data_IF_063546593834
#
_entry.id   IF_063546593834
#
_cell.length_a   1.000
_cell.length_b   1.000
_cell.length_c   1.000
_cell.angle_alpha   90.00
_cell.angle_beta   90.00
_cell.angle_gamma   90.00
#
_symmetry.space_group_name_H-M   'P 1'
#
loop_
_entity.id
_entity.type
_entity.pdbx_description
1 polymer ?
#
# COMPACT_ATOMS: atom_id res chain seq x y z
N UNK A 1 -11.95 -1.04 9.57
CA UNK A 1 -12.87 -2.34 10.49
C UNK A 1 -14.24 -1.75 10.44
N UNK A 2 -15.20 -2.73 9.39
CA UNK A 2 -16.49 -2.54 9.58
C UNK A 2 -17.31 -3.92 10.35
N UNK A 3 -18.19 -3.21 11.13
CA UNK A 3 -19.58 -3.95 11.88
C UNK A 3 -20.98 -3.95 11.31
N UNK A 4 -21.57 -4.81 12.33
CA UNK A 4 -22.81 -4.39 12.28
C UNK A 4 -23.79 -3.22 12.56
N UNK A 5 -24.49 -2.66 12.14
CA UNK A 5 -24.42 -1.22 12.86
C UNK A 5 -25.60 -1.76 13.82
N UNK A 6 -25.37 -0.93 15.12
CA UNK A 6 -25.52 -1.47 16.21
C UNK A 6 -27.13 -0.70 16.22
N UNK A 7 -27.92 -1.12 16.93
CA UNK A 7 -29.32 0.02 17.19
C UNK A 7 -29.30 1.34 17.33
N UNK A 8 -28.82 1.65 16.87
CA UNK A 8 -29.12 3.43 17.08
C UNK A 8 -30.14 4.16 16.69
N UNK A 9 -30.81 4.83 17.08
CA UNK A 9 -32.18 5.67 16.53
C UNK A 9 -32.16 6.62 15.99
N UNK A 10 -32.43 6.94 14.79
CA UNK A 10 -32.32 7.55 13.58
C UNK A 10 -31.54 7.52 12.53
N UNK A 11 -30.59 6.44 12.48
CA UNK A 11 -29.88 6.18 11.17
C UNK A 11 -30.47 5.48 10.27
N UNK A 12 -30.02 6.01 8.73
CA UNK A 12 -30.49 5.36 7.83
C UNK A 12 -29.96 4.22 7.28
N UNK A 13 -30.47 3.09 7.03
CA UNK A 13 -30.31 1.55 7.35
C UNK A 13 -29.41 1.50 5.60
N UNK A 14 -28.23 2.23 5.31
CA UNK A 14 -27.52 1.82 3.89
C UNK A 14 -26.79 0.77 3.64
N UNK A 15 -27.28 0.00 3.46
CA UNK A 15 -26.74 -1.03 2.60
C UNK A 15 -25.96 -1.38 1.79
N UNK A 16 -24.14 -0.98 2.20
CA UNK A 16 -23.18 -0.48 0.87
C UNK A 16 -22.72 -1.91 0.00
N UNK A 17 -23.10 -1.36 -1.13
CA UNK A 17 -22.64 -2.24 -2.79
C UNK A 17 -21.09 -2.75 -2.73
N UNK A 18 -20.65 -3.58 -1.30
CA UNK A 18 -19.82 -4.02 -1.41
C UNK A 18 -20.33 -5.31 -2.38
N UNK A 19 -18.59 -5.63 -2.85
CA UNK A 19 -18.54 -7.08 -3.99
C UNK A 19 -17.60 -8.01 -3.30
N UNK A 20 -18.13 -9.08 -2.54
CA UNK A 20 -17.77 -10.24 -2.23
C UNK A 20 -16.60 -10.78 -3.43
N UNK A 21 -16.65 -10.81 -4.30
CA UNK A 21 -15.85 -11.46 -5.45
C UNK A 21 -14.79 -12.11 -4.71
N UNK A 22 -13.72 -11.04 -4.00
CA UNK A 22 -12.75 -11.04 -3.11
C UNK A 22 -12.43 -11.39 -1.96
N UNK A 23 -13.40 -11.91 -1.22
CA UNK A 23 -13.76 -11.89 0.45
C UNK A 23 -12.69 -13.37 0.62
N UNK A 24 -12.20 -13.27 1.65
CA UNK A 24 -11.45 -14.07 2.31
C UNK A 24 -11.68 -14.11 4.32
N UNK A 25 -12.14 -15.07 4.45
CA UNK A 25 -12.82 -15.55 5.74
C UNK A 25 -11.40 -15.65 6.61
N UNK A 26 -11.02 -15.05 7.62
CA UNK A 26 -10.28 -15.08 8.64
C UNK A 26 -10.67 -15.24 10.04
N UNK A 27 -9.99 -15.39 11.04
CA UNK A 27 -10.51 -15.81 12.50
C UNK A 27 -10.78 -14.19 12.86
N UNK A 28 -10.55 -13.05 12.53
CA UNK A 28 -11.01 -11.61 12.90
C UNK A 28 -12.11 -11.45 12.69
N UNK A 29 -12.83 -12.40 11.26
CA UNK A 29 -13.56 -12.37 10.46
C UNK A 29 -13.38 -11.99 9.02
N UNK A 30 -14.39 -11.30 7.81
CA UNK A 30 -14.21 -11.22 6.63
C UNK A 30 -13.77 -10.16 5.98
N UNK A 31 -12.36 -10.67 5.47
CA UNK A 31 -12.12 -9.37 4.56
C UNK A 31 -12.30 -9.14 2.92
N UNK A 32 -12.17 -7.88 2.46
CA UNK A 32 -12.84 -7.82 1.61
C UNK A 32 -11.93 -6.59 0.83
N UNK A 33 -11.58 -6.52 -0.52
CA UNK A 33 -11.10 -5.27 -1.55
C UNK A 33 -12.28 -4.72 -2.23
N UNK A 34 -12.46 -3.69 -1.87
CA UNK A 34 -13.32 -2.76 -2.95
C UNK A 34 -12.68 -1.92 -3.62
N UNK A 35 -13.09 -2.02 -4.90
CA UNK A 35 -12.63 -1.30 -6.07
C UNK A 35 -11.78 -2.23 -6.39
N UNK A 36 -10.70 -1.79 -7.50
CA UNK A 36 -9.74 -1.96 -8.60
C UNK A 36 -8.02 -1.16 -8.27
N UNK A 37 -7.32 -1.80 -8.68
CA UNK A 37 -5.99 -0.72 -8.63
C UNK A 37 -5.34 0.05 -7.43
N UNK A 38 -5.13 1.39 -7.74
CA UNK A 38 -4.99 2.67 -6.99
C UNK A 38 -5.91 2.93 -5.82
N UNK A 39 -7.03 2.62 -6.42
CA UNK A 39 -8.55 2.80 -5.49
C UNK A 39 -8.76 1.48 -4.67
N UNK A 40 -8.54 0.53 -5.11
CA UNK A 40 -8.54 -0.71 -4.02
C UNK A 40 -8.98 -0.21 -2.56
N UNK A 41 -9.40 -0.45 -1.84
CA UNK A 41 -10.05 -0.21 -0.36
C UNK A 41 -10.15 -1.84 0.51
N UNK A 42 -9.29 -2.12 0.96
CA UNK A 42 -9.15 -3.32 1.86
C UNK A 42 -10.16 -3.12 3.71
N UNK A 43 -10.92 -3.87 3.24
CA UNK A 43 -12.10 -3.81 4.41
C UNK A 43 -11.87 -5.01 5.25
N UNK A 44 -12.41 -5.19 7.05
CA UNK A 44 -12.58 -6.39 7.41
C UNK A 44 -13.88 -5.93 8.12
N UNK A 45 -14.71 -6.66 7.69
CA UNK A 45 -16.15 -6.99 8.52
C UNK A 45 -15.81 -7.71 9.26
N UNK A 46 -15.96 -7.48 10.89
CA UNK A 46 -15.82 -8.18 12.25
C UNK A 46 -16.65 -9.02 12.29
N UNK A 47 -16.48 -10.22 13.13
CA UNK A 47 -17.55 -11.45 13.51
C UNK A 47 -18.40 -11.97 12.76
N UNK A 48 -19.87 -11.37 12.89
CA UNK A 48 -20.89 -11.96 12.14
C UNK A 48 -21.24 -11.04 10.69
N UNK A 49 -20.44 -9.75 10.67
CA UNK A 49 -21.02 -8.99 10.21
C UNK A 49 -20.91 -9.54 8.24
N UNK A 50 -21.91 -9.30 7.57
CA UNK A 50 -21.69 -9.40 6.21
C UNK A 50 -22.06 -8.10 5.40
N UNK A 51 -22.32 -8.78 4.37
CA UNK A 51 -21.71 -7.21 3.06
C UNK A 51 -23.02 -6.64 3.12
N UNK A 52 -24.46 -7.43 3.02
CA UNK A 52 -25.29 -7.30 2.27
C UNK A 52 -26.33 -6.59 3.43
N UNK A 53 -25.88 -6.31 4.41
CA UNK A 53 -26.77 -5.72 5.91
C UNK A 53 -25.79 -4.15 5.73
N UNK A 54 -26.73 -3.53 6.89
CA UNK A 54 -26.08 -1.84 7.26
C UNK A 54 -24.90 -2.12 8.12
N UNK A 55 -23.80 -1.28 7.73
CA UNK A 55 -22.81 -1.46 8.67
C UNK A 55 -22.40 -0.11 9.02
N UNK A 56 -21.69 -0.12 10.32
CA UNK A 56 -20.50 0.98 10.63
C UNK A 56 -18.97 0.54 10.85
N UNK A 57 -19.18 1.52 10.62
CA UNK A 57 -17.09 1.55 10.39
C UNK A 57 -16.38 2.14 12.20
N UNK A 58 -15.98 1.08 12.61
CA UNK A 58 -14.98 1.53 13.24
C UNK A 58 -13.53 2.20 13.44
N UNK A 59 -13.63 3.06 14.22
CA UNK A 59 -12.51 3.97 14.34
C UNK A 59 -11.39 3.99 15.56
N UNK A 60 -10.28 3.19 15.76
CA UNK A 60 -9.72 3.03 16.74
C UNK A 60 -8.53 4.40 17.25
N UNK A 61 -9.12 5.34 18.00
CA UNK A 61 -8.06 6.50 18.55
C UNK A 61 -6.55 6.06 19.22
N UNK A 62 -6.09 5.44 17.79
CA UNK A 62 -4.87 5.34 18.58
C UNK A 62 -4.17 6.13 17.52
N UNK A 63 -2.46 6.04 17.32
CA UNK A 63 -1.76 6.98 16.50
C UNK A 63 -2.33 7.05 15.24
N UNK A 64 -2.57 6.12 14.69
CA UNK A 64 -2.79 6.12 13.19
C UNK A 64 -4.56 6.30 12.99
N UNK A 65 -5.11 7.00 14.13
CA UNK A 65 -6.55 7.22 14.31
C UNK A 65 -6.66 8.09 12.65
N UNK A 66 -5.87 9.13 12.52
CA UNK A 66 -6.49 9.78 11.20
C UNK A 66 -6.16 9.06 9.82
N UNK A 67 -5.25 8.09 9.73
CA UNK A 67 -5.00 7.58 8.28
C UNK A 67 -6.24 6.13 8.40
N UNK A 68 -6.82 5.81 9.24
CA UNK A 68 -8.48 5.18 9.73
C UNK A 68 -9.35 6.42 8.79
N UNK A 69 -9.16 7.65 9.31
CA UNK A 69 -10.74 8.74 8.77
C UNK A 69 -10.26 9.04 7.26
N UNK A 70 -8.81 8.80 7.04
CA UNK A 70 -8.54 9.15 5.89
C UNK A 70 -9.28 7.88 4.81
N UNK A 71 -8.72 7.06 5.30
CA UNK A 71 -9.57 5.81 4.53
C UNK A 71 -11.05 5.24 4.74
N UNK A 72 -11.32 5.77 5.55
CA UNK A 72 -13.04 5.91 5.59
C UNK A 72 -13.50 7.01 4.71
N UNK A 73 -12.79 8.08 4.39
CA UNK A 73 -13.59 9.39 3.30
C UNK A 73 -13.19 8.60 2.03
N UNK A 74 -12.49 8.00 1.62
CA UNK A 74 -12.14 7.18 0.76
C UNK A 74 -13.46 6.32 0.37
N UNK A 75 -13.27 5.54 1.68
CA UNK A 75 -14.71 4.46 1.30
C UNK A 75 -15.66 4.92 0.99
N UNK A 76 -16.21 6.05 2.19
CA UNK A 76 -17.68 6.65 1.86
C UNK A 76 -17.84 7.39 0.45
N UNK A 77 -16.56 8.07 -0.31
CA UNK A 77 -16.69 8.52 -1.61
C UNK A 77 -16.69 7.29 -2.83
N UNK A 78 -15.91 6.51 -2.51
CA UNK A 78 -16.46 5.32 -3.37
C UNK A 78 -17.73 4.05 -3.44
N UNK A 79 -18.19 4.33 -2.35
CA UNK A 79 -19.33 3.73 -2.09
C UNK A 79 -20.76 5.19 -2.89
N UNK A 80 -20.42 6.02 -2.60
CA UNK A 80 -21.22 7.24 -3.45
C UNK A 80 -21.05 7.41 -4.33
N UNK A 81 -20.19 6.89 -5.37
CA UNK A 81 -19.44 7.15 -7.08
C UNK A 81 -19.09 8.29 -6.79
N UNK A 82 -18.33 9.12 -6.11
CA UNK A 82 -17.68 10.28 -5.99
C UNK A 82 -16.16 9.97 -6.27
N UNK A 83 -15.38 10.89 -7.02
CA UNK A 83 -14.29 10.49 -7.71
C UNK A 83 -13.27 10.64 -6.27
N UNK A 84 -12.33 9.34 -5.99
CA UNK A 84 -11.61 9.10 -4.56
C UNK A 84 -10.48 10.23 -4.79
N UNK A 85 -9.80 10.61 -4.01
CA UNK A 85 -8.44 10.70 -3.36
C UNK A 85 -7.57 10.51 -4.17
N UNK A 86 -6.86 10.75 -4.88
CA UNK A 86 -5.25 9.62 -4.95
C UNK A 86 -4.74 9.53 -3.53
N UNK A 87 -4.20 7.91 -3.76
CA UNK A 87 -3.27 7.54 -2.35
C UNK A 87 -2.22 8.35 -1.97
N UNK A 88 -2.67 9.48 -1.04
CA UNK A 88 -1.00 9.75 -1.33
C UNK A 88 0.26 9.66 -0.18
N UNK A 89 0.13 8.57 0.31
CA UNK A 89 1.26 8.27 0.98
C UNK A 89 2.66 7.68 0.03
N UNK A 90 2.05 7.74 -1.05
CA UNK A 90 3.14 7.00 -2.58
C UNK A 90 3.22 8.19 -3.58
N UNK A 91 4.12 9.10 -3.55
CA UNK A 91 4.29 9.42 -4.77
C UNK A 91 5.34 8.93 -5.66
N UNK A 92 4.89 9.36 -6.81
CA UNK A 92 5.65 8.53 -8.05
C UNK A 92 7.15 8.57 -8.09
N UNK A 93 7.80 9.68 -7.60
CA UNK A 93 8.95 9.20 -7.42
C UNK A 93 9.71 8.12 -6.39
N UNK A 94 8.83 8.11 -5.20
CA UNK A 94 9.39 7.11 -4.31
C UNK A 94 8.48 6.17 -4.76
N UNK A 95 7.27 5.96 -5.90
CA UNK A 95 6.69 4.16 -6.24
C UNK A 95 8.06 3.82 -7.49
N UNK A 96 8.93 4.76 -8.30
CA UNK A 96 9.52 4.49 -9.04
C UNK A 96 10.74 3.91 -8.43
N UNK A 97 11.39 4.86 -7.30
CA UNK A 97 12.49 4.26 -6.61
C UNK A 97 12.32 2.68 -6.08
N UNK A 98 11.27 2.26 -5.29
CA UNK A 98 10.79 1.18 -4.38
C UNK A 98 10.73 -0.23 -5.60
N UNK A 99 10.19 0.44 -6.98
CA UNK A 99 9.88 -0.62 -8.08
C UNK A 99 12.48 -0.71 -8.21
N UNK A 100 12.79 0.02 -8.39
CA UNK A 100 14.14 0.22 -8.70
C UNK A 100 14.92 -0.74 -7.31
N UNK A 101 14.36 -0.84 -6.37
CA UNK A 101 15.25 -1.26 -4.92
C UNK A 101 14.72 -3.13 -5.51
N UNK A 102 13.22 -3.53 -5.65
CA UNK A 102 12.79 -4.67 -5.79
C UNK A 102 13.50 -5.49 -6.76
N UNK A 103 13.95 -4.80 -7.96
CA UNK A 103 14.41 -4.89 -9.49
C UNK A 103 15.97 -5.17 -8.75
N UNK A 104 17.21 -4.34 -8.37
CA UNK A 104 18.09 -4.57 -7.80
C UNK A 104 17.90 -6.09 -6.66
N UNK A 105 17.10 -5.87 -5.61
CA UNK A 105 16.94 -6.92 -4.85
C UNK A 105 17.18 -8.68 -5.52
N UNK A 106 16.32 -8.23 -6.72
CA UNK A 106 15.99 -9.79 -7.86
C UNK A 106 17.44 -10.05 -8.69
N UNK A 107 18.04 -8.65 -9.02
CA UNK A 107 19.30 -8.93 -9.49
C UNK A 107 20.06 -9.78 -8.42
N UNK A 108 20.46 -9.27 -7.35
CA UNK A 108 21.58 -9.65 -6.59
C UNK A 108 21.16 -10.89 -6.10
N UNK A 109 19.83 -11.41 -6.05
CA UNK A 109 19.48 -12.52 -5.62
C UNK A 109 19.79 -13.89 -6.54
N UNK A 110 19.84 -12.86 -8.09
CA UNK A 110 20.14 -14.02 -9.19
C UNK A 110 21.60 -14.05 -9.38
N UNK A 111 22.80 -13.34 -8.44
CA UNK A 111 23.87 -13.46 -8.55
C UNK A 111 24.21 -12.09 -9.48
N UNK A 112 23.47 -11.31 -10.20
CA UNK A 112 23.99 -10.19 -10.91
C UNK A 112 24.70 -9.27 -10.29
N UNK A 113 25.97 -8.90 -10.62
CA UNK A 113 27.42 -7.92 -9.99
C UNK A 113 26.32 -6.74 -9.76
N UNK A 114 26.40 -5.84 -8.95
CA UNK A 114 26.47 -4.37 -8.90
C UNK A 114 25.91 -3.43 -9.90
N UNK A 115 27.07 -3.82 -11.06
CA UNK A 115 27.59 -3.25 -12.58
C UNK A 115 26.29 -3.54 -13.73
N UNK A 116 26.00 -5.03 -13.04
CA UNK A 116 25.13 -5.32 -14.29
C UNK A 116 23.49 -4.82 -13.98
N UNK A 117 23.49 -4.84 -12.42
CA UNK A 117 22.32 -4.30 -11.63
C UNK A 117 22.01 -2.94 -12.64
N UNK A 118 23.13 -2.09 -12.17
CA UNK A 118 23.36 -0.20 -12.60
C UNK A 118 22.73 -0.41 -14.03
N UNK A 119 23.46 -0.95 -15.01
CA UNK A 119 23.28 -1.31 -16.05
C UNK A 119 21.62 -1.11 -17.07
N UNK A 120 20.92 -2.14 -15.83
CA UNK A 120 19.64 -2.00 -16.32
C UNK A 120 18.91 -1.12 -15.99
N UNK A 121 19.49 -1.07 -14.72
CA UNK A 121 18.10 0.41 -14.27
C UNK A 121 18.55 1.87 -14.74
N UNK A 122 20.00 2.22 -14.60
CA UNK A 122 20.38 3.22 -15.51
C UNK A 122 20.62 3.66 -16.98
N UNK A 123 20.94 2.27 -17.42
CA UNK A 123 21.34 2.45 -19.05
C UNK A 123 22.60 1.99 -19.47
N UNK A 124 23.05 1.12 -20.03
CA UNK A 124 24.50 0.76 -20.46
C UNK A 124 25.78 1.72 -20.58
N UNK A 125 25.04 2.62 -21.29
CA UNK A 125 25.99 4.08 -22.06
C UNK A 125 25.85 4.86 -20.94
N UNK A 126 25.27 5.49 -19.58
CA UNK A 126 25.02 5.77 -18.76
C UNK A 126 26.67 5.28 -17.42
N UNK A 127 26.50 3.88 -17.72
CA UNK A 127 27.00 3.25 -16.50
C UNK A 127 28.72 3.42 -16.96
N UNK A 128 28.69 3.00 -18.36
CA UNK A 128 29.97 3.18 -19.02
C UNK A 128 30.22 4.66 -19.69
N UNK A 129 29.74 5.95 -18.68
CA UNK A 129 30.52 7.56 -19.24
C UNK A 129 31.22 7.71 -18.05
N UNK A 130 31.22 6.68 -16.61
CA UNK A 130 32.32 7.02 -15.97
C UNK A 130 32.81 5.77 -15.28
N UNK A 131 34.22 5.95 -14.86
CA UNK A 131 35.05 4.68 -14.02
C UNK A 131 33.93 4.01 -12.87
N UNK A 132 33.54 2.91 -13.07
CA UNK A 132 32.73 2.27 -12.32
C UNK A 132 33.32 2.39 -10.58
N UNK A 133 34.79 2.46 -10.62
CA UNK A 133 34.89 2.18 -8.99
C UNK A 133 34.62 3.53 -8.29
N UNK A 134 34.69 4.64 -9.01
CA UNK A 134 34.37 5.80 -7.93
C UNK A 134 33.07 6.66 -8.40
N UNK A 135 32.17 5.86 -9.31
CA UNK A 135 31.27 6.04 -9.76
C UNK A 135 29.74 6.30 -9.06
N UNK A 136 29.15 7.59 -9.18
CA UNK A 136 28.01 7.77 -7.79
C UNK A 136 26.72 6.39 -8.38
N UNK A 137 26.74 5.95 -9.53
CA UNK A 137 25.58 5.14 -9.75
C UNK A 137 26.31 3.55 -9.14
N UNK A 138 27.57 3.53 -8.30
CA UNK A 138 27.70 2.09 -7.89
C UNK A 138 27.22 2.71 -6.51
N UNK A 139 27.35 3.56 -6.24
CA UNK A 139 27.29 3.71 -4.92
C UNK A 139 25.31 3.84 -4.60
N UNK A 140 24.70 4.60 -5.41
CA UNK A 140 23.55 4.50 -6.01
C UNK A 140 22.56 2.91 -5.78
N UNK A 141 23.25 2.16 -6.60
CA UNK A 141 22.94 0.71 -6.74
C UNK A 141 23.29 0.18 -5.39
N UNK A 142 24.49 0.29 -4.60
CA UNK A 142 24.32 -0.34 -3.38
C UNK A 142 23.31 -0.18 -1.90
N UNK A 143 22.77 1.55 -2.47
CA UNK A 143 21.74 2.14 -1.83
C UNK A 143 20.28 1.17 -2.11
N UNK A 144 20.15 1.41 -3.18
CA UNK A 144 19.37 0.40 -3.67
C UNK A 144 18.53 -0.91 -3.50
N UNK A 145 20.06 -1.83 -3.10
CA UNK A 145 19.83 -2.83 -2.49
C UNK A 145 19.97 -3.21 -1.06
N UNK A 146 20.47 -2.53 -0.58
CA UNK A 146 20.41 -2.13 0.84
C UNK A 146 19.01 -1.84 1.30
N UNK A 147 18.82 -0.87 1.09
CA UNK A 147 17.15 -0.31 1.15
C UNK A 147 15.89 -1.13 1.42
N UNK A 148 16.32 -2.24 -0.52
CA UNK A 148 15.36 -2.91 -0.77
C UNK A 148 15.16 -4.39 0.41
N UNK A 149 16.84 -4.90 0.38
CA UNK A 149 16.63 -5.73 1.43
C UNK A 149 15.77 -5.58 3.15
N UNK A 150 16.19 -4.47 3.55
CA UNK A 150 15.16 -3.66 4.47
C UNK A 150 13.61 -3.99 4.32
N UNK A 151 13.10 -3.19 3.71
CA UNK A 151 11.99 -3.20 3.07
C UNK A 151 11.35 -4.80 3.13
N UNK A 152 12.16 -5.80 2.35
CA UNK A 152 11.73 -7.09 2.83
C UNK A 152 12.01 -7.73 3.90
N UNK A 153 12.70 -7.12 4.74
CA UNK A 153 12.97 -7.49 6.33
C UNK A 153 12.10 -6.70 6.95
N UNK A 154 10.86 -5.95 6.50
CA UNK A 154 9.94 -5.68 7.77
C UNK A 154 9.48 -4.40 6.93
N UNK A 155 10.35 -3.43 6.90
CA UNK A 155 10.39 -1.77 6.06
C UNK A 155 8.99 -1.63 5.42
N UNK A 156 8.57 -2.52 4.76
CA UNK A 156 7.61 -2.44 3.72
C UNK A 156 6.35 -1.90 4.88
N UNK A 157 6.09 -2.13 5.72
CA UNK A 157 4.81 -1.87 6.60
C UNK A 157 5.07 -0.76 6.74
N UNK A 158 6.31 0.19 6.85
CA UNK A 158 5.81 1.22 6.83
C UNK A 158 5.15 2.12 5.45
N UNK A 159 5.38 0.98 4.51
CA UNK A 159 4.25 2.19 3.14
C UNK A 159 2.66 1.69 3.37
N UNK A 160 2.30 1.25 4.28
CA UNK A 160 1.16 1.09 4.85
C UNK A 160 0.44 2.66 5.70
N UNK A 161 1.43 3.86 6.13
CA UNK A 161 1.06 4.30 6.97
C UNK A 161 1.33 5.83 6.59
N UNK A 162 1.08 6.44 6.51
CA UNK A 162 1.30 8.13 6.22
C UNK A 162 2.56 8.37 7.10
N UNK A 163 3.34 9.01 6.48
CA UNK A 163 4.69 9.92 7.12
C UNK A 163 4.39 11.05 7.54
N UNK A 164 4.18 10.56 9.05
CA UNK A 164 4.34 11.63 9.85
C UNK A 164 5.66 12.50 9.90
N UNK A 165 5.84 13.46 9.46
CA UNK A 165 7.17 14.26 10.11
C UNK A 165 7.08 14.45 11.20
N UNK A 166 8.35 13.21 11.71
CA UNK A 166 9.24 13.87 12.92
C UNK A 166 9.43 15.06 12.97
#
# INVERSE_FOLDING_TARGET
>A
MLTTTPPLAGLENFVPPLNPRNAQLGPEGLSIVHGEGDAAIRLLLLGDARPDQPLAALVVLDADGLDRIETITRLWRALHHRPGFPDTRLTAQRGRRLRHMLQAVDGRMNGASNREIAKVIYGAPRVAADPWKTSALRDSTKKLIKDGLAMIAGDYRKLLRHRRKS
#
